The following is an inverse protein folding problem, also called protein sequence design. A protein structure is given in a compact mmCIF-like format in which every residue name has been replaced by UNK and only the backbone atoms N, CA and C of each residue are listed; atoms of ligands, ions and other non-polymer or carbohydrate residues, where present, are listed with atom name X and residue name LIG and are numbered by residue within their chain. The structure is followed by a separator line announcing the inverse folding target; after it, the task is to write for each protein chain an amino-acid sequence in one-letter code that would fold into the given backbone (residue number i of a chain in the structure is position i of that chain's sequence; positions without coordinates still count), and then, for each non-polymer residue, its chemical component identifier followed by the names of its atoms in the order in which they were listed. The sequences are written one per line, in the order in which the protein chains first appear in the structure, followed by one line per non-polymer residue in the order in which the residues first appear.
data_IF_904406019819
#
_entry.id   IF_904406019819
#
_cell.length_a   1.000
_cell.length_b   1.000
_cell.length_c   1.000
_cell.angle_alpha   90.00
_cell.angle_beta   90.00
_cell.angle_gamma   90.00
#
_symmetry.space_group_name_H-M   'P 1'
#
loop_
_entity.id
_entity.type
_entity.pdbx_description
1 polymer ?
#
# COMPACT_ATOMS: atom_id res chain seq x y z
N UNK A 1 -4.60 12.42 -3.80
CA UNK A 1 -5.85 11.57 -3.94
C UNK A 1 -7.36 12.86 -3.92
N UNK A 2 -6.96 13.51 -2.76
CA UNK A 2 -8.25 14.71 -3.33
C UNK A 2 -7.68 15.25 -4.69
N UNK A 3 -6.59 15.84 -4.87
CA UNK A 3 -6.15 16.57 -5.97
C UNK A 3 -6.23 15.64 -7.09
N UNK A 4 -6.31 14.41 -6.74
CA UNK A 4 -6.57 13.25 -7.53
C UNK A 4 -7.93 13.09 -8.00
N UNK A 5 -8.76 13.13 -7.70
CA UNK A 5 -10.37 13.19 -7.71
C UNK A 5 -10.76 11.69 -7.10
N UNK A 6 -9.90 11.05 -6.37
CA UNK A 6 -10.32 10.10 -5.78
C UNK A 6 -11.10 9.75 -4.41
N UNK A 7 -11.01 11.35 -3.54
CA UNK A 7 -11.07 11.34 -2.71
C UNK A 7 -11.77 12.97 -2.63
N UNK A 8 -13.48 13.01 -2.47
CA UNK A 8 -14.31 14.13 -1.96
C UNK A 8 -14.09 14.76 -0.76
N UNK A 9 -13.63 16.06 -0.50
CA UNK A 9 -13.64 16.71 0.94
C UNK A 9 -14.91 17.52 0.99
N UNK A 10 -16.05 17.34 1.88
CA UNK A 10 -17.01 18.55 1.82
C UNK A 10 -16.93 18.95 3.44
N UNK A 11 -16.48 20.10 3.75
CA UNK A 11 -16.66 21.12 5.13
C UNK A 11 -18.32 21.60 5.29
N UNK A 12 -18.94 21.22 6.60
CA UNK A 12 -19.90 21.39 6.87
C UNK A 12 -19.57 22.86 7.86
N UNK A 13 -20.17 24.33 7.53
CA UNK A 13 -19.34 25.06 8.90
C UNK A 13 -20.60 25.62 9.94
N UNK A 14 -20.82 24.40 10.63
CA UNK A 14 -21.22 24.24 11.84
C UNK A 14 -20.30 25.00 12.82
N UNK A 15 -21.07 24.32 14.13
CA UNK A 15 -20.31 25.01 15.52
C UNK A 15 -20.40 23.50 15.94
N UNK A 16 -19.40 22.46 16.50
CA UNK A 16 -18.41 22.79 15.88
C UNK A 16 -18.05 22.63 14.17
N UNK A 17 -16.99 22.93 13.74
CA UNK A 17 -17.01 22.67 12.29
C UNK A 17 -16.76 21.16 12.02
N UNK A 18 -17.44 20.90 10.99
CA UNK A 18 -17.01 19.17 11.09
C UNK A 18 -16.65 18.64 9.43
N UNK A 19 -15.44 18.42 8.93
CA UNK A 19 -14.58 17.80 7.72
C UNK A 19 -15.19 16.42 7.39
N UNK A 20 -15.58 15.83 6.16
CA UNK A 20 -15.99 14.73 5.96
C UNK A 20 -15.15 13.83 4.46
N UNK A 21 -14.30 13.51 4.79
CA UNK A 21 -13.98 12.79 3.35
C UNK A 21 -14.60 11.63 2.94
N UNK A 22 -14.82 10.93 1.40
CA UNK A 22 -15.65 10.71 0.72
C UNK A 22 -14.92 10.31 -0.70
N UNK A 23 -15.16 9.06 -0.55
CA UNK A 23 -14.68 8.18 -2.03
C UNK A 23 -15.51 8.59 -3.23
N UNK A 24 -15.10 9.31 -4.05
CA UNK A 24 -16.02 9.43 -5.52
C UNK A 24 -15.91 8.66 -6.18
N UNK A 25 -16.77 8.75 -7.25
CA UNK A 25 -17.05 7.62 -8.10
C UNK A 25 -15.38 6.70 -8.60
N UNK A 26 -14.67 7.38 -9.02
CA UNK A 26 -13.04 7.19 -9.39
C UNK A 26 -12.55 6.20 -8.28
N UNK A 27 -12.62 7.00 -7.18
CA UNK A 27 -12.12 6.42 -6.16
C UNK A 27 -12.45 4.68 -5.31
N UNK A 28 -14.25 4.98 -5.73
CA UNK A 28 -15.16 3.87 -5.58
C UNK A 28 -14.56 2.81 -6.99
N UNK A 29 -14.29 3.03 -8.04
CA UNK A 29 -13.35 1.89 -8.93
C UNK A 29 -12.29 1.56 -8.64
N UNK A 30 -11.65 1.72 -7.85
CA UNK A 30 -10.60 1.28 -7.86
C UNK A 30 -10.75 -0.10 -6.68
N UNK A 31 -12.04 0.11 -6.51
CA UNK A 31 -12.38 -1.87 -5.46
C UNK A 31 -11.92 -2.72 -6.29
N UNK A 32 -12.51 -3.15 -7.69
CA UNK A 32 -12.26 -3.92 -8.58
C UNK A 32 -10.55 -3.99 -9.03
N UNK A 33 -9.84 -3.47 -9.52
CA UNK A 33 -8.46 -3.53 -9.55
C UNK A 33 -7.47 -3.69 -8.21
N UNK A 34 -7.99 -3.31 -7.26
CA UNK A 34 -7.31 -3.88 -6.05
C UNK A 34 -8.15 -5.05 -5.58
N UNK A 35 -9.63 -5.40 -5.39
CA UNK A 35 -9.50 -6.69 -5.25
C UNK A 35 -8.77 -8.13 -6.27
N UNK A 36 -8.73 -7.79 -7.41
CA UNK A 36 -7.87 -8.68 -8.42
C UNK A 36 -6.34 -8.82 -7.89
N UNK A 37 -5.81 -7.68 -8.02
CA UNK A 37 -4.59 -7.79 -7.17
C UNK A 37 -4.77 -8.36 -6.01
N UNK A 38 -5.52 -8.01 -4.75
CA UNK A 38 -5.25 -9.19 -3.78
C UNK A 38 -5.26 -10.62 -3.71
N UNK A 39 -6.56 -10.82 -5.00
CA UNK A 39 -6.77 -11.90 -4.81
C UNK A 39 -5.31 -13.30 -6.11
N UNK A 40 -4.68 -12.13 -6.41
CA UNK A 40 -3.77 -12.43 -6.97
C UNK A 40 -2.44 -12.90 -5.94
N UNK A 41 -2.23 -11.87 -5.16
CA UNK A 41 -1.67 -11.49 -4.13
C UNK A 41 -1.90 -12.56 -3.41
N UNK A 42 -2.71 -13.05 -2.74
CA UNK A 42 -2.87 -14.61 -1.85
C UNK A 42 -2.61 -15.84 -2.83
N UNK A 43 -3.43 -16.08 -3.95
CA UNK A 43 -2.67 -17.00 -4.89
C UNK A 43 -1.34 -17.36 -4.64
N UNK A 44 -0.55 -16.20 -5.29
CA UNK A 44 0.55 -16.66 -5.37
C UNK A 44 1.81 -16.23 -4.09
N UNK A 45 1.13 -15.95 -2.75
CA UNK A 45 2.36 -15.42 -1.88
C UNK A 45 3.06 -16.51 -1.48
N UNK A 46 2.95 -17.72 -1.64
CA UNK A 46 3.68 -19.25 -1.33
C UNK A 46 4.92 -18.98 -2.18
N UNK A 47 4.79 -18.87 -4.05
CA UNK A 47 5.49 -18.58 -4.82
C UNK A 47 6.37 -17.24 -4.53
N UNK A 48 5.91 -16.40 -4.28
CA UNK A 48 6.61 -15.30 -3.73
C UNK A 48 7.68 -15.87 -2.40
N UNK A 49 7.29 -15.89 -1.03
CA UNK A 49 7.94 -16.30 -0.50
C UNK A 49 9.35 -17.07 -0.09
N UNK A 50 8.40 -18.66 -1.28
CA UNK A 50 9.81 -19.19 -1.45
C UNK A 50 10.62 -19.15 -2.63
N UNK A 51 10.54 -18.13 -3.57
CA UNK A 51 11.29 -17.41 -4.21
C UNK A 51 12.57 -16.50 -3.38
N UNK A 52 12.21 -15.49 -2.73
CA UNK A 52 12.72 -15.12 -1.27
C UNK A 52 13.74 -15.48 -0.57
N UNK A 53 13.03 -16.88 0.12
CA UNK A 53 14.18 -18.34 0.39
C UNK A 53 15.05 -18.36 0.14
N UNK A 54 14.53 -18.95 -1.26
CA UNK A 54 16.13 -19.39 -2.19
C UNK A 54 17.07 -18.00 -2.71
N UNK A 55 16.63 -16.76 -3.12
CA UNK A 55 17.10 -15.39 -3.10
C UNK A 55 18.16 -15.52 -1.92
N UNK A 56 17.73 -15.47 -0.61
CA UNK A 56 18.07 -15.24 0.47
C UNK A 56 19.20 -16.00 0.82
N UNK A 57 19.31 -17.43 0.89
CA UNK A 57 19.55 -18.43 0.81
C UNK A 57 21.37 -18.80 -0.51
N UNK A 58 20.84 -17.88 -1.60
CA UNK A 58 22.00 -17.88 -2.50
C UNK A 58 22.81 -16.43 -2.58
N UNK A 59 22.04 -15.69 -1.79
CA UNK A 59 22.75 -14.22 -1.33
C UNK A 59 24.51 -14.49 -0.02
N UNK A 60 25.17 -14.42 -0.83
CA UNK A 60 26.82 -14.26 0.40
C UNK A 60 26.31 -13.71 1.59
N UNK A 61 26.62 -13.53 2.86
CA UNK A 61 25.97 -13.37 4.07
C UNK A 61 26.30 -11.65 3.69
N UNK A 62 25.67 -10.50 4.11
CA UNK A 62 25.67 -9.26 3.99
C UNK A 62 27.05 -9.08 4.51
N UNK A 63 28.08 -8.57 3.57
CA UNK A 63 29.31 -7.91 4.40
C UNK A 63 29.15 -6.79 5.36
N UNK A 64 28.91 -7.49 6.20
CA UNK A 64 29.18 -6.44 7.45
C UNK A 64 29.88 -5.70 7.51
N UNK A 65 29.86 -4.36 6.34
CA UNK A 65 30.31 -3.38 7.29
C UNK A 65 30.10 -2.52 8.21
N UNK A 66 31.00 -2.61 9.37
CA UNK A 66 30.77 -1.89 10.60
C UNK A 66 30.58 -0.94 10.76
N UNK A 67 29.76 -0.15 10.49
CA UNK A 67 30.11 1.81 10.84
C UNK A 67 29.89 1.84 12.45
N UNK A 68 31.08 1.93 12.82
CA UNK A 68 31.57 2.13 13.99
C UNK A 68 30.62 3.68 13.90
N UNK A 69 30.31 4.20 15.25
CA UNK A 69 30.28 5.18 16.37
C UNK A 69 30.83 6.33 15.22
N UNK A 70 29.24 7.24 15.38
CA UNK A 70 29.52 8.74 16.01
C UNK A 70 28.02 9.41 16.51
#
# INVERSE_FOLDING_TARGET
MERDGLVRRTVYPEVPVRVEYALTEAGRSLREPLRALQEWAIAHLGEVSASQEAYDHAAPPPSSSPNRDT
#
